data_IF_155187089901
#
_entry.id   IF_155187089901
#
_cell.length_a   1.000
_cell.length_b   1.000
_cell.length_c   1.000
_cell.angle_alpha   90.00
_cell.angle_beta   90.00
_cell.angle_gamma   90.00
#
_symmetry.space_group_name_H-M   'P 1'
#
loop_
_entity.id
_entity.type
_entity.pdbx_description
1 polymer ?
#
# COMPACT_ATOMS: atom_id res chain seq x y z
N UNK A 1 33.28 -7.37 -12.68
CA UNK A 1 33.05 -7.08 -11.10
C UNK A 1 31.56 -7.14 -11.28
N UNK A 2 30.75 -7.64 -11.29
CA UNK A 2 29.11 -7.59 -10.91
C UNK A 2 29.30 -6.80 -9.82
N UNK A 3 28.54 -5.42 -9.89
CA UNK A 3 28.15 -4.59 -9.20
C UNK A 3 27.00 -4.63 -8.75
N UNK A 4 26.91 -6.09 -7.28
CA UNK A 4 25.57 -6.63 -6.86
C UNK A 4 25.23 -5.23 -6.04
N UNK A 5 24.07 -4.15 -6.70
CA UNK A 5 23.58 -3.51 -6.12
C UNK A 5 22.71 -4.29 -5.05
N UNK A 6 23.25 -3.72 -3.62
CA UNK A 6 22.61 -4.17 -2.02
C UNK A 6 21.46 -3.34 -2.10
N UNK A 7 20.29 -4.42 -2.04
CA UNK A 7 18.90 -3.41 -1.90
C UNK A 7 18.81 -3.11 -0.52
N UNK A 8 19.57 -3.28 0.16
CA UNK A 8 19.28 -2.49 1.79
C UNK A 8 18.25 -3.11 2.07
N UNK A 9 18.31 -3.29 3.58
CA UNK A 9 16.89 -3.68 4.99
C UNK A 9 15.97 -2.71 4.56
N UNK A 10 16.18 -1.89 4.24
CA UNK A 10 14.58 -1.08 4.22
C UNK A 10 13.77 -1.22 3.15
N UNK A 11 14.53 -1.01 1.68
CA UNK A 11 13.76 -1.73 0.66
C UNK A 11 13.27 -3.09 0.89
N UNK A 12 13.86 -3.75 1.37
CA UNK A 12 13.23 -5.08 1.19
C UNK A 12 12.28 -5.68 2.57
N UNK A 13 11.93 -4.73 3.53
CA UNK A 13 10.84 -4.31 4.39
C UNK A 13 10.00 -3.96 3.45
N UNK A 14 10.33 -2.81 2.77
CA UNK A 14 8.96 -2.40 2.34
C UNK A 14 8.50 -3.43 1.33
N UNK A 15 9.27 -4.16 0.45
CA UNK A 15 9.03 -4.78 -0.66
C UNK A 15 8.12 -6.10 0.04
N UNK A 16 8.57 -6.58 0.96
CA UNK A 16 7.58 -7.59 1.78
C UNK A 16 6.17 -7.67 1.98
N UNK A 17 6.36 -6.05 3.54
CA UNK A 17 5.09 -5.67 3.20
C UNK A 17 4.16 -5.44 2.08
N UNK A 18 5.14 -4.87 0.99
CA UNK A 18 3.80 -4.41 0.05
C UNK A 18 3.29 -5.78 -0.63
N UNK A 19 4.06 -6.77 -1.12
CA UNK A 19 3.85 -8.15 -1.27
C UNK A 19 2.47 -8.38 -0.45
N UNK A 20 2.70 -8.55 1.01
CA UNK A 20 1.78 -9.06 2.45
C UNK A 20 0.46 -8.57 1.62
N UNK A 21 0.62 -6.64 1.75
CA UNK A 21 -0.79 -5.86 1.18
C UNK A 21 -1.16 -6.03 0.16
N UNK A 22 -0.41 -6.51 -1.46
CA UNK A 22 -0.99 -7.35 -3.02
C UNK A 22 -1.85 -8.40 -2.30
N UNK A 23 -1.46 -9.57 -1.85
CA UNK A 23 -2.34 -10.63 -1.07
C UNK A 23 -3.23 -10.08 -0.61
N UNK A 24 -3.27 -9.39 0.35
CA UNK A 24 -4.80 -8.85 1.54
C UNK A 24 -5.11 -8.49 0.45
N UNK A 25 -4.75 -7.57 -0.19
CA UNK A 25 -6.11 -6.56 -1.26
C UNK A 25 -7.07 -7.67 -2.44
N UNK A 26 -6.14 -8.54 -2.58
CA UNK A 26 -5.95 -10.07 -4.09
C UNK A 26 -7.40 -10.32 -3.66
N UNK A 27 -7.37 -10.91 -2.45
CA UNK A 27 -8.14 -11.95 -1.49
C UNK A 27 -9.32 -11.22 -0.73
N UNK A 28 -9.65 -9.54 -1.06
CA UNK A 28 -10.63 -8.97 -0.01
C UNK A 28 -12.27 -9.21 -0.24
N UNK A 29 -12.65 -9.80 -1.77
CA UNK A 29 -13.60 -10.98 -1.83
C UNK A 29 -14.12 -11.71 -0.79
N UNK A 30 -13.12 -12.60 -0.83
CA UNK A 30 -12.64 -13.85 -0.25
C UNK A 30 -13.02 -13.20 1.25
N UNK A 31 -12.14 -12.71 1.79
CA UNK A 31 -12.37 -11.88 3.32
C UNK A 31 -13.67 -11.30 3.66
N UNK A 32 -14.52 -10.58 2.22
CA UNK A 32 -15.85 -10.22 2.53
C UNK A 32 -16.81 -11.21 2.84
N UNK A 33 -16.62 -12.75 2.10
CA UNK A 33 -17.65 -13.56 2.24
C UNK A 33 -17.52 -14.30 3.39
N UNK A 34 -16.32 -14.01 4.07
CA UNK A 34 -16.13 -14.76 5.26
C UNK A 34 -17.00 -13.99 6.71
N UNK A 35 -16.49 -12.72 6.12
CA UNK A 35 -17.16 -12.01 7.28
C UNK A 35 -17.68 -10.40 6.79
N UNK A 36 -19.17 -10.40 7.00
CA UNK A 36 -19.69 -9.33 6.26
C UNK A 36 -19.61 -8.07 7.15
N UNK A 37 -19.19 -8.31 7.73
CA UNK A 37 -18.72 -6.85 9.19
C UNK A 37 -17.63 -6.28 8.39
N UNK A 38 -16.58 -6.87 7.41
CA UNK A 38 -15.17 -6.71 7.40
C UNK A 38 -15.26 -5.68 5.73
N UNK A 39 -14.80 -4.69 6.46
CA UNK A 39 -14.37 -3.26 5.76
C UNK A 39 -14.45 -2.79 3.90
N UNK A 40 -14.19 -4.08 3.41
CA UNK A 40 -13.84 -4.33 1.90
C UNK A 40 -12.84 -3.32 1.37
N UNK A 41 -12.79 -2.75 0.48
CA UNK A 41 -11.61 -2.36 -0.15
C UNK A 41 -12.20 -0.53 -0.22
N UNK A 42 -11.09 0.02 -0.12
CA UNK A 42 -11.39 1.43 0.30
C UNK A 42 -10.30 2.12 -1.08
N UNK A 43 -10.91 3.04 -1.65
CA UNK A 43 -10.36 3.58 -2.90
C UNK A 43 -11.16 5.20 -2.69
N UNK A 44 -10.17 6.39 -2.57
CA UNK A 44 -10.01 7.47 -2.22
C UNK A 44 -11.59 8.17 -1.38
N UNK A 45 -11.29 6.90 -0.08
CA UNK A 45 -12.30 7.64 0.60
C UNK A 45 -13.70 6.51 0.88
N UNK A 46 -13.51 5.94 -0.59
CA UNK A 46 -15.11 5.66 -0.66
C UNK A 46 -14.60 3.76 -0.45
N UNK A 47 -15.66 3.65 0.40
CA UNK A 47 -15.85 1.98 0.52
C UNK A 47 -16.70 1.12 0.01
N UNK A 48 -16.20 0.20 -0.20
CA UNK A 48 -16.74 -1.00 -1.49
C UNK A 48 -17.11 -2.11 -0.48
N UNK A 49 -18.64 -1.81 -0.23
CA UNK A 49 -19.24 -3.07 0.39
C UNK A 49 -19.59 -4.43 -0.41
N UNK A 50 -19.79 -4.32 -1.80
CA UNK A 50 -19.96 -5.38 -2.44
C UNK A 50 -19.77 -6.69 -2.98
N UNK A 51 -19.59 -7.99 -2.41
CA UNK A 51 -18.94 -8.56 -3.17
C UNK A 51 -18.33 -8.30 -4.70
N UNK A 52 -19.22 -8.19 -5.41
CA UNK A 52 -18.91 -7.63 -7.20
C UNK A 52 -17.61 -6.70 -7.36
N UNK A 53 -17.61 -5.58 -6.18
CA UNK A 53 -16.56 -4.70 -6.41
C UNK A 53 -15.33 -4.92 -5.66
N UNK A 54 -15.12 -6.04 -5.13
CA UNK A 54 -14.33 -6.19 -4.28
C UNK A 54 -13.74 -7.32 -4.81
N UNK A 55 -14.14 -8.17 -6.08
CA UNK A 55 -13.43 -9.50 -6.71
C UNK A 55 -13.05 -8.69 -7.90
N UNK A 56 -13.54 -7.64 -8.02
CA UNK A 56 -12.67 -6.73 -9.18
C UNK A 56 -11.89 -5.61 -8.81
N UNK A 57 -11.69 -4.63 -7.78
CA UNK A 57 -11.34 -4.05 -7.09
C UNK A 57 -9.71 -4.18 -6.12
N UNK A 58 -10.07 -5.58 -5.52
CA UNK A 58 -9.25 -5.85 -5.03
C UNK A 58 -8.20 -6.72 -5.47
N UNK A 59 -8.84 -7.62 -6.98
CA UNK A 59 -6.78 -7.88 -7.09
C UNK A 59 -6.38 -6.64 -8.16
N UNK A 60 -7.39 -5.81 -8.63
CA UNK A 60 -6.74 -4.80 -9.59
C UNK A 60 -5.83 -4.19 -8.37
N UNK A 61 -5.89 -3.87 -7.25
CA UNK A 61 -5.02 -3.12 -6.34
C UNK A 61 -4.46 -3.70 -5.35
N UNK A 62 -4.70 -5.29 -5.65
CA UNK A 62 -3.18 -6.27 -5.38
C UNK A 62 -2.24 -6.11 -6.43
N UNK A 63 -2.38 -6.56 -7.61
CA UNK A 63 -1.37 -5.88 -8.82
C UNK A 63 -0.84 -4.78 -8.76
N UNK A 64 -1.35 -3.69 -8.66
CA UNK A 64 -0.27 -2.58 -8.19
C UNK A 64 0.26 -2.47 -7.74
N UNK A 65 -0.02 -3.01 -5.88
CA UNK A 65 0.60 -3.54 -5.38
C UNK A 65 1.78 -4.23 -5.10
N UNK A 66 1.51 -5.75 -5.82
CA UNK A 66 2.22 -6.38 -6.31
C UNK A 66 3.39 -6.21 -7.11
N UNK A 67 3.24 -5.42 -8.48
CA UNK A 67 4.18 -4.61 -8.92
C UNK A 67 5.26 -3.60 -8.42
N UNK A 68 4.06 -2.83 -7.50
CA UNK A 68 5.46 -1.97 -6.98
C UNK A 68 6.06 -2.27 -5.60
N UNK A 69 5.86 -3.59 -4.93
CA UNK A 69 6.97 -4.67 -4.40
C UNK A 69 7.62 -5.24 -5.28
N UNK A 70 7.64 -5.76 -6.76
CA UNK A 70 8.84 -6.01 -7.38
C UNK A 70 9.72 -4.93 -7.96
N UNK A 71 9.27 -3.93 -7.99
CA UNK A 71 9.65 -2.56 -8.30
C UNK A 71 10.46 -1.88 -7.24
N UNK A 72 10.32 -2.46 -5.87
CA UNK A 72 11.71 -2.57 -4.63
C UNK A 72 12.23 -3.47 -5.25
N UNK A 73 11.54 -4.95 -5.06
CA UNK A 73 12.26 -5.90 -5.14
C UNK A 73 13.97 -6.03 -5.90
N UNK A 74 13.04 -5.60 -7.40
CA UNK A 74 14.43 -5.62 -8.40
C UNK A 74 15.03 -4.10 -8.72
N UNK A 75 15.04 -2.98 -7.71
CA UNK A 75 15.50 -1.99 -7.79
C UNK A 75 15.05 -1.49 -9.41
N UNK A 76 14.12 -1.15 -9.51
CA UNK A 76 13.73 -0.71 -10.99
C UNK A 76 13.75 0.77 -10.61
N UNK A 77 13.78 1.39 -11.77
CA UNK A 77 13.99 2.65 -11.53
C UNK A 77 12.41 3.40 -11.55
N UNK A 78 11.39 3.04 -12.02
CA UNK A 78 9.74 3.10 -12.34
C UNK A 78 9.12 2.92 -10.41
N UNK A 79 10.01 2.19 -10.16
CA UNK A 79 9.55 2.55 -8.69
C UNK A 79 9.55 3.52 -7.93
N UNK A 80 10.41 4.47 -8.39
CA UNK A 80 10.25 5.84 -7.40
C UNK A 80 9.42 6.52 -7.87
N UNK A 81 8.86 6.85 -9.12
CA UNK A 81 7.58 7.68 -9.18
C UNK A 81 6.67 7.08 -8.99
N UNK A 82 6.42 5.29 -8.69
CA UNK A 82 5.12 4.79 -8.01
C UNK A 82 5.34 4.97 -6.76
N UNK A 83 6.83 5.23 -5.80
CA UNK A 83 6.72 5.50 -4.54
C UNK A 83 5.98 6.71 -3.73
N UNK A 84 6.69 7.92 -4.62
CA UNK A 84 5.69 8.65 -4.97
C UNK A 84 4.37 9.30 -4.61
N UNK A 85 3.40 8.66 -5.86
CA UNK A 85 2.38 8.57 -6.16
C UNK A 85 2.02 8.06 -4.98
N UNK A 86 2.33 7.14 -4.09
CA UNK A 86 1.61 5.92 -3.01
C UNK A 86 1.69 6.58 -1.96
N UNK A 87 2.92 7.48 -1.47
CA UNK A 87 3.08 8.17 -0.64
C UNK A 87 2.25 8.99 -0.32
N UNK A 88 1.52 9.75 -1.78
CA UNK A 88 0.59 11.16 -1.53
C UNK A 88 -0.87 10.52 -1.45
N UNK A 89 -1.24 9.14 -2.53
CA UNK A 89 -2.42 8.31 -2.00
C UNK A 89 -2.47 8.03 -0.61
N UNK A 90 -1.62 7.38 -0.01
CA UNK A 90 -2.24 6.90 1.56
C UNK A 90 -2.86 7.94 2.43
N UNK A 91 -1.82 8.92 2.45
CA UNK A 91 -2.60 10.01 3.67
C UNK A 91 -3.99 10.77 2.69
N UNK A 92 -4.05 10.81 1.24
CA UNK A 92 -5.31 11.30 0.94
C UNK A 92 -6.32 10.92 0.56
N UNK A 93 -5.96 8.91 0.91
CA UNK A 93 -7.10 7.84 0.90
C UNK A 93 -7.69 7.78 2.26
N UNK A 94 -6.74 8.39 3.51
CA UNK A 94 -7.13 8.19 4.80
C UNK A 94 -8.05 8.87 5.21
N UNK A 95 -7.51 10.74 4.88
CA UNK A 95 -8.02 11.39 4.83
C UNK A 95 -9.27 11.40 4.40
N UNK A 96 -9.83 11.38 2.95
CA UNK A 96 -11.01 10.99 2.46
C UNK A 96 -11.88 10.00 3.36
N UNK A 97 -11.42 8.89 3.35
CA UNK A 97 -12.25 7.93 4.11
C UNK A 97 -12.69 8.66 5.92
N UNK A 98 -11.67 9.04 6.28
CA UNK A 98 -12.23 9.78 7.83
C UNK A 98 -13.12 10.71 7.60
N UNK A 99 -13.08 11.64 6.67
CA UNK A 99 -13.91 12.36 6.22
C UNK A 99 -15.48 11.86 5.72
N UNK A 100 -15.70 11.22 5.05
CA UNK A 100 -16.95 10.83 4.29
C UNK A 100 -17.35 9.61 5.15
N UNK A 101 -16.64 8.62 5.70
CA UNK A 101 -16.86 6.76 6.08
C UNK A 101 -16.99 7.18 7.51
N UNK A 102 -17.05 7.91 8.54
CA UNK A 102 -16.81 7.89 9.83
C UNK A 102 -18.16 7.91 10.27
N UNK A 103 -18.42 6.27 10.13
CA UNK A 103 -19.98 5.75 11.14
C UNK A 103 -20.12 6.16 12.22
N UNK A 104 -20.98 5.95 13.03
CA UNK A 104 -21.29 5.80 14.64
C UNK A 104 -19.82 5.18 15.10
N UNK A 105 -19.48 4.12 14.69
CA UNK A 105 -18.61 3.27 15.44
C UNK A 105 -16.91 4.10 15.03
N UNK A 106 -16.52 4.41 15.64
CA UNK A 106 -15.11 5.14 16.02
C UNK A 106 -14.58 4.06 16.62
N UNK A 107 -13.45 3.46 15.40
CA UNK A 107 -12.45 2.31 16.28
C UNK A 107 -11.62 2.80 17.27
N UNK A 108 -11.14 1.98 18.20
CA UNK A 108 -10.77 2.43 18.91
C UNK A 108 -9.24 3.10 18.87
N UNK A 109 -9.37 4.61 19.65
CA UNK A 109 -7.91 5.49 18.62
C UNK A 109 -6.73 5.21 18.91
N UNK A 110 -6.42 4.13 19.47
CA UNK A 110 -5.11 3.23 19.64
C UNK A 110 -4.80 2.81 18.40
N UNK A 111 -5.94 1.69 17.65
CA UNK A 111 -6.19 1.33 16.58
C UNK A 111 -5.58 2.41 15.42
N UNK A 112 -6.86 3.35 15.15
CA UNK A 112 -6.48 4.37 14.15
C UNK A 112 -4.91 4.96 14.34
N UNK A 113 -4.36 5.29 14.90
CA UNK A 113 -3.05 5.70 15.83
C UNK A 113 -1.94 5.07 14.76
N UNK A 114 -2.02 3.45 15.67
CA UNK A 114 -0.96 2.60 14.89
C UNK A 114 -1.37 2.25 13.50
N UNK A 115 -2.32 2.54 13.27
CA UNK A 115 -2.75 2.05 11.42
C UNK A 115 -1.86 3.49 10.41
N UNK A 116 -2.38 4.47 11.23
CA UNK A 116 -2.18 5.95 10.73
C UNK A 116 0.14 5.83 10.56
N UNK A 117 0.28 5.50 11.63
CA UNK A 117 1.90 5.84 12.13
C UNK A 117 2.33 4.64 11.31
N UNK A 118 1.86 3.38 10.77
CA UNK A 118 3.04 2.38 9.95
C UNK A 118 2.20 3.00 8.47
N UNK A 119 1.06 3.19 7.99
CA UNK A 119 1.06 3.68 6.70
C UNK A 119 1.25 4.78 6.21
N UNK A 120 1.78 5.89 7.26
CA UNK A 120 2.21 6.99 6.60
C UNK A 120 4.05 6.84 6.74
N UNK A 121 4.40 6.16 7.44
CA UNK A 121 5.69 5.41 7.89
C UNK A 121 6.37 5.42 6.84
N UNK A 122 5.27 3.70 6.46
CA UNK A 122 5.56 3.26 5.18
C UNK A 122 5.86 3.97 4.03
N UNK A 123 4.75 4.40 3.62
CA UNK A 123 4.57 5.26 2.77
C UNK A 123 5.69 6.40 1.83
N UNK A 124 5.40 7.41 2.89
CA UNK A 124 6.45 8.46 2.93
C UNK A 124 7.61 8.30 3.41
N UNK A 125 7.91 7.33 4.42
CA UNK A 125 9.35 6.88 4.63
C UNK A 125 10.04 6.04 3.20
N UNK A 126 9.33 5.11 2.29
CA UNK A 126 9.76 4.76 1.69
C UNK A 126 10.32 5.83 0.40
N UNK A 127 9.30 6.34 -0.16
CA UNK A 127 9.01 7.35 -0.71
C UNK A 127 10.58 8.21 -0.35
N UNK A 128 10.78 8.93 0.80
CA UNK A 128 11.80 9.48 0.67
C UNK A 128 13.18 8.75 1.16
N UNK A 129 13.29 7.11 1.29
CA UNK A 129 14.65 6.73 1.23
C UNK A 129 14.84 6.45 -0.35
N UNK A 130 13.67 6.37 -1.53
CA UNK A 130 13.73 6.09 -2.59
C UNK A 130 14.36 7.67 -3.27
N UNK A 131 13.61 8.46 -2.57
CA UNK A 131 14.40 10.30 -3.53
C UNK A 131 15.65 10.45 -3.27
N UNK A 132 16.17 9.60 -1.65
CA UNK A 132 17.46 10.21 -1.38
C UNK A 132 18.56 9.29 -1.62
N UNK A 133 17.41 7.76 -2.30
CA UNK A 133 19.38 6.90 -2.86
C UNK A 133 18.98 6.30 -4.25
N UNK A 134 18.32 7.43 -5.05
CA UNK A 134 17.98 7.46 -6.75
C UNK A 134 19.24 6.86 -7.15
N UNK A 135 20.71 7.04 -6.66
CA UNK A 135 21.93 6.35 -7.53
C UNK A 135 21.43 4.58 -7.33
N UNK A 136 20.93 4.12 -6.23
CA UNK A 136 20.70 2.93 -6.06
C UNK A 136 19.64 2.00 -7.33
N UNK A 137 19.06 2.90 -7.64
CA UNK A 137 17.87 2.80 -8.91
C UNK A 137 18.47 2.69 -10.37
N UNK A 138 18.15 1.75 -10.87
CA UNK A 138 19.37 1.27 -12.12
C UNK A 138 18.82 2.09 -13.37
N UNK A 139 19.89 2.78 -13.70
CA UNK A 139 19.72 3.90 -14.73
C UNK A 139 19.81 2.64 -16.09
N UNK A 140 18.41 2.49 -16.55
CA UNK A 140 17.80 1.92 -17.76
C UNK A 140 19.12 2.28 -19.03
#
# INVERSE_FOLDING_TARGET
MTDQRERGVVLTIAAVLLAILAVSNATKALQFLQEPTHLGIVIFGVRFESVASNVILGPLMGAVLAAYAYGLWTLKPWAAPLSIAYAFYVPLNLVLFWYRDLGPEIPPVAGILAYLAVALTGSIGTAFYLAYHRDKLGRL
#
